data_IF_299840126603
#
_entry.id   IF_299840126603
#
_cell.length_a   1.000
_cell.length_b   1.000
_cell.length_c   1.000
_cell.angle_alpha   90.00
_cell.angle_beta   90.00
_cell.angle_gamma   90.00
#
_symmetry.space_group_name_H-M   'P 1'
#
loop_
_entity.id
_entity.type
_entity.pdbx_description
1 polymer ?
#
# COMPACT_ATOMS: atom_id res chain seq x y z
N UNK A 1 59.25 1.20 8.67
CA UNK A 1 58.21 0.12 9.44
C UNK A 1 56.79 0.27 8.65
N UNK A 2 56.29 -0.31 7.58
CA UNK A 2 54.96 -0.11 7.07
C UNK A 2 53.39 -0.38 7.91
N UNK A 3 53.70 -0.82 8.62
CA UNK A 3 52.77 -2.07 9.76
C UNK A 3 52.26 -0.78 10.55
N UNK A 4 53.06 0.10 10.75
CA UNK A 4 52.13 0.81 12.22
C UNK A 4 51.50 2.20 11.32
N UNK A 5 51.39 2.55 9.94
CA UNK A 5 51.06 3.79 9.32
C UNK A 5 49.16 3.33 8.75
N UNK A 6 49.06 1.71 8.34
CA UNK A 6 47.88 1.43 8.25
C UNK A 6 46.83 1.32 9.10
N UNK A 7 47.17 2.01 10.49
CA UNK A 7 45.79 1.47 11.27
C UNK A 7 45.23 2.96 11.99
N UNK A 8 45.86 3.99 11.53
CA UNK A 8 45.53 5.49 11.60
C UNK A 8 44.65 5.86 10.47
N UNK A 9 44.42 5.26 9.40
CA UNK A 9 43.96 5.68 8.07
C UNK A 9 42.19 4.75 8.14
N UNK A 10 42.15 3.92 8.41
CA UNK A 10 40.83 3.36 8.60
C UNK A 10 39.68 3.67 9.45
N UNK A 11 38.62 3.95 8.07
CA UNK A 11 36.97 4.07 9.01
C UNK A 11 36.44 3.72 9.93
N UNK A 12 36.11 3.78 11.02
CA UNK A 12 35.37 3.25 11.66
C UNK A 12 33.79 3.32 11.69
N UNK A 13 33.28 2.25 11.41
CA UNK A 13 31.93 2.58 10.89
C UNK A 13 30.88 1.44 12.40
N UNK A 14 30.11 2.54 12.97
CA UNK A 14 29.22 1.83 14.22
C UNK A 14 27.85 1.55 13.14
N UNK A 15 26.74 0.89 13.30
CA UNK A 15 25.48 0.50 12.88
C UNK A 15 24.74 0.14 14.24
N UNK A 16 23.34 1.27 14.58
CA UNK A 16 22.41 0.58 15.99
C UNK A 16 21.33 1.05 15.31
N UNK A 17 20.45 0.25 15.17
CA UNK A 17 18.81 0.43 15.55
C UNK A 17 18.37 1.70 16.51
N UNK A 18 17.80 2.40 15.58
CA UNK A 18 17.00 3.93 16.33
C UNK A 18 16.41 3.46 16.90
N UNK A 19 15.89 3.95 18.72
CA UNK A 19 15.31 3.89 19.37
C UNK A 19 13.61 4.39 19.40
N UNK A 20 13.53 5.45 18.63
CA UNK A 20 12.43 6.15 18.09
C UNK A 20 11.98 5.92 16.93
N UNK A 21 12.58 5.66 15.99
CA UNK A 21 11.64 5.35 14.91
C UNK A 21 11.67 3.99 14.20
N UNK A 22 10.54 3.49 13.27
CA UNK A 22 10.47 2.07 13.24
C UNK A 22 11.22 2.01 11.87
N UNK A 23 12.51 0.95 12.16
CA UNK A 23 12.90 -0.16 10.93
C UNK A 23 14.34 0.82 10.88
N UNK A 24 14.63 2.18 11.40
CA UNK A 24 15.64 2.86 10.91
C UNK A 24 16.98 2.99 11.79
N UNK A 25 18.33 2.71 10.71
CA UNK A 25 19.88 2.21 11.26
C UNK A 25 20.14 3.69 11.24
N UNK A 26 20.94 3.70 12.23
CA UNK A 26 21.88 4.53 12.22
C UNK A 26 23.12 4.06 12.10
N UNK A 27 23.76 5.18 10.99
CA UNK A 27 25.23 4.68 10.61
C UNK A 27 25.80 6.01 11.53
N UNK A 28 27.06 5.39 11.87
CA UNK A 28 27.79 6.68 12.70
C UNK A 28 29.49 6.06 11.93
N UNK A 29 30.30 7.18 11.09
CA UNK A 29 31.51 7.16 10.56
C UNK A 29 32.03 8.16 11.22
N UNK A 30 33.30 7.69 11.22
CA UNK A 30 34.58 8.71 10.98
C UNK A 30 35.42 9.41 9.67
N UNK A 31 35.48 10.13 9.30
CA UNK A 31 36.57 10.95 8.28
C UNK A 31 37.69 10.23 8.14
N UNK A 32 38.11 9.54 7.04
CA UNK A 32 39.67 8.93 6.53
C UNK A 32 40.86 10.41 6.52
N UNK A 33 41.70 9.74 7.62
CA UNK A 33 42.55 10.86 7.89
C UNK A 33 43.55 10.74 6.28
N UNK A 34 43.40 11.08 5.81
CA UNK A 34 44.67 11.13 4.31
C UNK A 34 44.86 12.71 3.78
N UNK A 35 46.67 12.68 3.48
CA UNK A 35 46.64 13.73 3.15
C UNK A 35 46.76 13.63 1.43
N UNK A 36 46.92 15.33 0.83
CA UNK A 36 46.76 15.42 -0.61
C UNK A 36 45.16 14.68 -1.21
N UNK A 37 44.39 15.38 -0.79
CA UNK A 37 42.88 15.10 -1.32
C UNK A 37 42.13 16.04 -2.13
N UNK A 38 41.90 16.06 -2.90
CA UNK A 38 40.79 17.00 -3.37
C UNK A 38 39.43 17.21 -3.52
N UNK A 39 39.04 16.02 -3.85
CA UNK A 39 37.61 16.00 -3.46
C UNK A 39 37.19 14.31 -2.49
N UNK A 40 36.62 14.20 -1.66
CA UNK A 40 35.85 12.96 -1.15
C UNK A 40 34.19 13.34 -1.53
N UNK A 41 33.62 11.77 -1.53
CA UNK A 41 32.35 11.09 -1.38
C UNK A 41 32.39 9.77 -0.35
N UNK A 42 31.48 9.45 0.19
CA UNK A 42 31.24 7.81 0.67
C UNK A 42 30.15 7.38 0.37
N UNK A 43 30.63 5.95 -0.62
CA UNK A 43 28.98 5.47 -0.76
C UNK A 43 29.18 4.71 0.32
N UNK A 44 27.65 4.32 0.37
CA UNK A 44 27.22 3.39 1.22
C UNK A 44 26.22 2.29 0.96
N UNK A 45 26.71 1.25 1.21
CA UNK A 45 26.35 0.37 0.64
C UNK A 45 24.99 -0.76 2.00
N UNK A 46 24.69 -1.04 1.42
CA UNK A 46 23.40 -2.24 2.25
C UNK A 46 23.70 -3.76 1.26
N UNK A 47 23.86 -4.67 1.70
CA UNK A 47 24.21 -6.26 1.24
C UNK A 47 24.84 -6.03 -0.26
N UNK A 48 25.61 -5.41 0.58
CA UNK A 48 26.60 -4.92 -1.21
C UNK A 48 25.99 -4.28 -2.64
N UNK A 49 24.60 -3.86 -2.49
CA UNK A 49 24.01 -2.68 -2.93
C UNK A 49 24.31 -1.43 -2.55
N UNK A 50 24.96 -0.43 -3.59
CA UNK A 50 24.83 0.42 -3.08
C UNK A 50 23.70 1.56 -2.46
N UNK A 51 23.26 2.00 -1.96
CA UNK A 51 22.52 2.96 -1.20
C UNK A 51 21.71 4.10 -1.49
N UNK A 52 23.27 5.06 -1.03
CA UNK A 52 23.30 6.66 -1.23
C UNK A 52 25.01 6.88 -1.69
N UNK A 53 25.10 7.97 -1.69
CA UNK A 53 26.24 8.36 -2.04
C UNK A 53 26.22 10.36 -0.84
N UNK A 54 26.99 9.99 -0.13
CA UNK A 54 27.53 11.76 0.52
C UNK A 54 28.14 12.17 0.07
N UNK A 55 28.16 13.45 -0.14
CA UNK A 55 28.91 14.49 -0.47
C UNK A 55 30.03 14.93 0.46
N UNK A 56 31.50 15.49 0.66
CA UNK A 56 32.24 15.96 1.79
C UNK A 56 31.61 16.94 2.43
N UNK A 57 30.47 17.58 1.73
CA UNK A 57 29.81 18.95 2.55
C UNK A 57 28.70 17.93 3.15
N UNK A 58 27.82 17.17 2.83
CA UNK A 58 27.02 16.38 3.49
C UNK A 58 27.48 15.79 4.73
N UNK A 59 29.32 15.03 4.70
CA UNK A 59 29.42 14.63 5.67
C UNK A 59 29.53 15.76 6.55
N UNK A 60 30.35 16.76 6.40
CA UNK A 60 30.24 17.85 7.24
C UNK A 60 28.64 17.90 8.17
N UNK A 61 28.22 18.56 7.26
CA UNK A 61 26.79 19.30 7.81
C UNK A 61 26.32 18.14 8.67
N UNK A 62 26.41 16.86 8.42
CA UNK A 62 25.50 15.50 9.12
C UNK A 62 26.81 15.34 10.23
N UNK A 63 27.97 15.33 10.67
CA UNK A 63 29.20 15.46 11.29
C UNK A 63 28.59 16.17 13.01
N UNK A 64 28.69 15.09 13.75
CA UNK A 64 28.69 15.81 14.83
C UNK A 64 29.39 16.79 15.30
N UNK A 65 29.19 17.87 16.00
CA UNK A 65 30.94 19.06 16.17
C UNK A 65 31.55 18.82 17.43
N UNK A 66 31.09 17.74 18.23
CA UNK A 66 32.40 17.09 19.43
C UNK A 66 32.80 16.22 19.23
N UNK A 67 32.06 15.23 18.66
CA UNK A 67 32.80 13.84 17.87
C UNK A 67 33.49 13.66 16.55
N UNK A 68 33.03 14.31 15.19
CA UNK A 68 33.63 14.32 14.03
C UNK A 68 32.86 13.34 13.67
N UNK A 69 31.83 12.61 14.19
CA UNK A 69 31.17 11.47 13.42
C UNK A 69 29.94 11.64 12.82
N UNK A 70 29.99 11.76 11.52
CA UNK A 70 29.06 11.81 10.39
C UNK A 70 28.00 10.79 10.93
N UNK A 71 26.88 10.59 10.96
CA UNK A 71 25.53 10.02 10.93
C UNK A 71 24.10 9.86 9.50
N UNK A 72 24.20 8.97 9.61
CA UNK A 72 23.75 8.74 7.87
C UNK A 72 22.18 7.72 8.80
N UNK A 73 21.16 7.68 8.13
CA UNK A 73 19.96 7.00 8.39
C UNK A 73 19.10 6.60 7.48
N UNK A 74 19.90 5.19 7.48
CA UNK A 74 18.35 4.43 6.82
C UNK A 74 16.64 3.54 6.94
N UNK A 75 16.39 4.21 6.42
CA UNK A 75 14.46 4.26 7.16
C UNK A 75 13.60 3.66 6.79
N UNK A 76 13.06 3.42 7.81
CA UNK A 76 11.66 2.20 7.02
C UNK A 76 12.04 0.68 6.33
N UNK A 77 13.10 0.55 6.33
CA UNK A 77 13.63 -1.32 6.68
C UNK A 77 12.75 -1.82 6.40
N UNK A 78 12.52 -3.43 5.84
CA UNK A 78 11.68 -4.38 5.94
C UNK A 78 12.55 -5.55 7.15
N UNK A 79 11.36 -5.71 7.76
CA UNK A 79 11.95 -6.21 9.08
C UNK A 79 12.65 -7.68 8.39
N UNK A 80 14.34 -7.19 9.33
CA UNK A 80 15.59 -8.29 8.65
C UNK A 80 16.40 -7.91 9.00
N UNK A 81 17.95 -8.70 8.65
CA UNK A 81 19.41 -8.69 8.73
C UNK A 81 19.78 -7.61 7.87
N UNK A 82 20.30 -6.58 7.45
CA UNK A 82 21.42 -6.13 7.05
C UNK A 82 22.52 -6.02 7.30
N UNK A 83 23.61 -6.38 6.01
CA UNK A 83 24.92 -5.76 5.82
C UNK A 83 25.57 -4.35 5.74
N UNK A 84 25.89 -3.28 6.18
CA UNK A 84 26.50 -2.09 6.08
C UNK A 84 28.26 -2.01 6.03
N UNK A 85 28.62 -1.33 5.00
CA UNK A 85 29.31 -0.44 4.82
C UNK A 85 29.85 0.12 4.05
N UNK A 86 31.15 1.25 4.23
CA UNK A 86 31.16 2.45 3.63
C UNK A 86 32.71 2.69 3.06
N UNK A 87 32.66 3.17 1.29
CA UNK A 87 33.38 3.11 0.60
C UNK A 87 34.12 4.41 0.60
N UNK A 88 34.81 5.00 0.86
CA UNK A 88 35.46 6.48 0.45
C UNK A 88 35.90 6.32 -0.80
N UNK A 89 35.53 7.66 -1.55
CA UNK A 89 36.00 7.42 -3.29
C UNK A 89 36.97 8.74 -2.79
N UNK A 90 38.09 9.02 -3.78
CA UNK A 90 38.66 10.49 -3.56
C UNK A 90 39.28 10.49 -5.28
N UNK A 91 39.56 11.77 -5.09
CA UNK A 91 40.56 12.61 -6.40
C UNK A 91 41.39 13.14 -6.47
N UNK A 92 42.32 12.21 -6.76
CA UNK A 92 44.39 12.95 -6.69
C UNK A 92 44.65 14.04 -7.04
N UNK A 93 45.22 14.52 -6.71
CA UNK A 93 45.82 15.81 -7.07
C UNK A 93 46.43 15.04 -8.45
N UNK A 94 46.24 15.51 -9.48
CA UNK A 94 47.48 14.91 -10.72
C UNK A 94 48.95 15.68 -10.55
N UNK A 95 49.88 14.64 -10.68
CA UNK A 95 51.22 15.59 -10.51
C UNK A 95 51.39 16.78 -11.32
N UNK A 96 50.73 16.63 -12.46
CA UNK A 96 50.86 17.39 -13.59
C UNK A 96 50.57 18.94 -13.38
N UNK A 97 49.71 18.77 -11.99
CA UNK A 97 49.85 20.23 -11.37
C UNK A 97 50.81 20.94 -10.35
N UNK A 98 51.74 19.87 -9.87
CA UNK A 98 53.07 20.34 -9.44
C UNK A 98 54.38 20.78 -9.79
N UNK A 99 54.01 20.31 -10.94
CA UNK A 99 55.30 20.50 -11.87
C UNK A 99 55.20 21.88 -13.02
N UNK A 100 54.05 22.74 -13.01
CA UNK A 100 53.58 23.72 -13.35
C UNK A 100 54.17 24.87 -12.57
N UNK A 101 54.93 25.05 -11.57
CA UNK A 101 54.87 26.02 -10.61
C UNK A 101 56.42 26.33 -9.54
N UNK A 102 57.62 25.43 -10.91
CA UNK A 102 58.27 25.77 -9.85
C UNK A 102 59.53 26.93 -10.88
N UNK A 103 59.46 26.70 -12.37
CA UNK A 103 60.16 27.66 -12.83
C UNK A 103 60.37 28.94 -13.80
N UNK A 104 59.26 29.91 -13.01
CA UNK A 104 59.67 31.50 -13.39
C UNK A 104 59.98 32.23 -12.65
N UNK A 105 60.82 32.55 -12.34
CA UNK A 105 60.90 33.80 -11.08
C UNK A 105 60.42 35.11 -12.13
N UNK A 106 59.88 35.45 -12.01
CA UNK A 106 58.79 36.94 -12.70
C UNK A 106 57.71 37.17 -13.03
N UNK A 107 56.98 38.22 -12.13
CA UNK A 107 55.93 39.16 -11.82
C UNK A 107 54.89 38.32 -11.45
N UNK A 108 54.68 39.39 -10.32
CA UNK A 108 53.65 39.46 -9.51
C UNK A 108 52.14 40.03 -10.57
N UNK A 109 51.14 39.40 -10.57
CA UNK A 109 50.25 40.15 -10.51
C UNK A 109 49.51 39.35 -10.10
N UNK A 110 48.53 39.85 -8.93
CA UNK A 110 47.66 38.90 -7.82
C UNK A 110 46.14 38.10 -8.27
N UNK A 111 47.04 37.57 -9.16
CA UNK A 111 45.35 36.38 -9.95
C UNK A 111 45.19 35.45 -9.13
N UNK A 112 44.69 35.62 -8.16
CA UNK A 112 44.58 34.15 -7.44
C UNK A 112 43.76 33.05 -8.25
N UNK A 113 44.94 32.12 -8.59
CA UNK A 113 44.52 31.04 -9.67
C UNK A 113 43.53 30.16 -8.84
N UNK A 114 42.21 30.08 -8.96
CA UNK A 114 40.77 29.42 -8.18
C UNK A 114 41.24 27.87 -9.54
N UNK A 115 41.82 26.70 -8.87
CA UNK A 115 42.08 25.68 -9.55
C UNK A 115 40.97 25.82 -10.45
N UNK A 116 40.72 25.38 -12.11
CA UNK A 116 40.04 24.67 -12.80
C UNK A 116 39.67 23.30 -12.15
N UNK A 117 38.38 23.06 -11.80
CA UNK A 117 37.89 22.06 -11.89
C UNK A 117 38.29 20.82 -12.77
N UNK A 118 38.94 19.95 -12.59
CA UNK A 118 39.19 18.77 -13.45
C UNK A 118 37.99 18.09 -13.78
N UNK A 119 36.97 18.21 -14.45
CA UNK A 119 35.81 17.29 -14.72
C UNK A 119 36.09 16.11 -15.02
N UNK A 120 37.30 15.15 -15.57
CA UNK A 120 37.65 14.14 -15.60
C UNK A 120 38.57 13.45 -14.54
N UNK A 121 38.45 14.11 -13.38
CA UNK A 121 39.46 13.68 -12.70
C UNK A 121 38.73 12.03 -12.13
N UNK A 122 39.72 11.40 -12.15
CA UNK A 122 39.05 9.64 -11.97
C UNK A 122 38.97 9.52 -10.51
N UNK A 123 37.83 8.97 -10.08
CA UNK A 123 37.11 8.46 -8.34
C UNK A 123 38.22 7.37 -8.78
N UNK A 124 38.99 7.34 -7.28
CA UNK A 124 39.38 6.05 -6.98
C UNK A 124 38.80 6.04 -5.34
N UNK A 125 38.79 4.58 -5.56
CA UNK A 125 38.16 3.61 -4.70
C UNK A 125 39.20 3.81 -3.60
N UNK A 126 38.99 3.53 -2.23
CA UNK A 126 39.71 3.20 -0.76
C UNK A 126 39.43 2.42 -0.01
N UNK A 127 40.01 1.71 0.94
CA UNK A 127 39.75 1.02 1.78
C UNK A 127 38.05 1.35 1.84
N UNK A 128 37.16 0.49 2.10
CA UNK A 128 36.17 -0.03 2.81
C UNK A 128 36.04 -0.05 4.25
N UNK A 129 34.75 0.64 5.36
CA UNK A 129 34.80 0.03 6.04
C UNK A 129 34.51 -1.07 6.60
N UNK A 130 34.98 -2.09 7.84
CA UNK A 130 34.64 -2.92 7.89
C UNK A 130 33.01 -3.61 8.39
N UNK A 131 32.59 -4.72 7.70
CA UNK A 131 30.86 -4.26 7.38
C UNK A 131 30.89 -4.64 8.90
N UNK A 132 29.11 -3.70 9.07
CA UNK A 132 28.69 -4.18 10.62
C UNK A 132 26.87 -4.95 10.23
N UNK A 133 26.91 -5.90 10.81
CA UNK A 133 25.03 -6.54 10.65
C UNK A 133 24.42 -5.78 11.52
N UNK A 134 23.52 -5.35 11.30
CA UNK A 134 22.21 -4.99 12.08
C UNK A 134 21.38 -5.70 12.01
N UNK A 135 20.38 -6.24 12.85
CA UNK A 135 18.86 -7.00 12.70
C UNK A 135 17.85 -5.44 13.02
N UNK A 136 16.99 -5.43 12.34
CA UNK A 136 15.39 -4.69 12.66
C UNK A 136 14.82 -5.15 12.24
N UNK A 137 13.51 -5.28 13.45
CA UNK A 137 12.40 -6.12 13.90
C UNK A 137 11.53 -5.10 14.48
N UNK A 138 10.65 -5.19 13.54
CA UNK A 138 8.96 -4.35 14.38
C UNK A 138 7.90 -4.97 14.04
N UNK A 139 6.84 -5.46 14.88
CA UNK A 139 5.79 -6.33 14.61
C UNK A 139 4.95 -5.45 14.41
N UNK A 140 4.46 -5.70 12.80
CA UNK A 140 3.21 -5.03 12.52
C UNK A 140 2.07 -5.42 12.67
N UNK A 141 1.00 -4.41 12.66
CA UNK A 141 -0.22 -4.64 13.63
C UNK A 141 -1.39 -4.88 12.24
N UNK A 142 -2.10 -5.97 12.01
CA UNK A 142 -3.04 -6.28 11.20
C UNK A 142 -4.26 -5.52 11.24
N UNK A 143 -5.13 -5.26 10.80
CA UNK A 143 -6.31 -4.57 10.90
C UNK A 143 -7.47 -5.40 11.93
N UNK A 144 -8.38 -4.99 12.53
CA UNK A 144 -8.72 -6.18 13.44
C UNK A 144 -10.55 -5.93 13.07
N UNK A 145 -11.16 -6.15 13.83
CA UNK A 145 -12.89 -6.25 13.52
C UNK A 145 -13.42 -6.54 12.59
N UNK A 146 -12.91 -7.53 11.68
CA UNK A 146 -13.16 -7.55 10.47
C UNK A 146 -14.89 -8.75 10.78
N UNK A 147 -15.67 -8.05 9.66
CA UNK A 147 -16.98 -8.39 9.77
C UNK A 147 -17.31 -8.01 8.52
N UNK A 148 -18.70 -8.83 7.98
CA UNK A 148 -19.77 -8.78 6.80
C UNK A 148 -20.21 -7.74 7.51
N UNK A 149 -21.11 -6.41 7.23
CA UNK A 149 -21.50 -5.22 7.30
C UNK A 149 -22.67 -5.47 6.17
N UNK A 150 -23.26 -5.91 5.28
CA UNK A 150 -24.35 -6.19 4.37
C UNK A 150 -23.62 -7.06 3.43
N UNK A 151 -24.36 -6.96 2.14
CA UNK A 151 -24.54 -7.65 0.87
C UNK A 151 -25.05 -7.07 -0.37
N UNK A 152 -24.95 -7.21 -1.43
CA UNK A 152 -25.42 -6.72 -2.62
C UNK A 152 -25.97 -8.04 -3.73
N UNK A 153 -26.78 -8.32 -4.48
CA UNK A 153 -26.42 -8.91 -5.94
C UNK A 153 -27.23 -8.26 -6.46
N UNK A 154 -26.29 -8.49 -7.43
CA UNK A 154 -26.72 -7.85 -9.05
C UNK A 154 -26.90 -8.81 -9.97
N UNK A 155 -27.80 -8.82 -10.77
CA UNK A 155 -28.72 -9.38 -11.70
C UNK A 155 -28.50 -8.74 -12.87
N UNK A 156 -27.80 -9.50 -14.28
CA UNK A 156 -27.75 -8.92 -16.06
C UNK A 156 -27.84 -10.25 -16.69
N UNK A 157 -28.71 -9.60 -18.04
CA UNK A 157 -29.30 -10.76 -18.68
C UNK A 157 -30.68 -10.49 -19.07
N UNK A 158 -30.75 -11.51 -19.80
CA UNK A 158 -32.25 -11.58 -20.01
C UNK A 158 -33.04 -12.86 -19.24
N UNK A 159 -34.47 -12.80 -19.06
CA UNK A 159 -35.28 -13.21 -18.03
C UNK A 159 -35.08 -15.37 -18.25
N UNK A 160 -34.36 -15.51 -19.48
CA UNK A 160 -34.07 -16.66 -19.86
C UNK A 160 -32.85 -17.12 -19.54
N UNK A 161 -31.94 -15.87 -18.98
CA UNK A 161 -30.37 -16.32 -18.93
C UNK A 161 -29.66 -14.90 -17.85
N UNK A 162 -30.47 -15.11 -16.79
CA UNK A 162 -30.51 -14.19 -15.26
C UNK A 162 -29.06 -14.68 -14.60
N UNK A 163 -27.59 -13.90 -14.96
CA UNK A 163 -26.60 -14.18 -13.99
C UNK A 163 -26.49 -13.31 -12.74
N UNK A 164 -26.45 -13.67 -12.24
CA UNK A 164 -26.28 -13.21 -10.41
C UNK A 164 -24.99 -12.95 -10.49
N UNK A 165 -24.90 -11.54 -9.75
CA UNK A 165 -23.23 -11.17 -9.67
C UNK A 165 -23.34 -10.83 -7.71
N UNK A 166 -22.65 -11.57 -7.06
CA UNK A 166 -23.07 -11.44 -5.35
C UNK A 166 -21.74 -10.50 -4.96
N UNK A 167 -21.73 -9.63 -4.01
CA UNK A 167 -20.94 -8.09 -3.53
C UNK A 167 -21.24 -8.54 -1.92
N UNK A 168 -19.72 -8.92 -1.68
CA UNK A 168 -20.22 -8.20 0.26
C UNK A 168 -19.51 -6.94 0.59
N UNK A 169 -20.29 -6.54 1.10
CA UNK A 169 -19.94 -5.28 2.32
C UNK A 169 -18.89 -5.62 3.53
N UNK A 170 -17.57 -5.52 3.58
CA UNK A 170 -16.56 -5.83 4.62
C UNK A 170 -16.37 -4.39 5.66
N UNK A 171 -16.34 -4.36 6.69
CA UNK A 171 -15.56 -3.29 7.55
C UNK A 171 -14.50 -4.12 8.38
N UNK A 172 -13.70 -3.32 8.77
CA UNK A 172 -12.61 -3.29 9.74
C UNK A 172 -12.47 -2.20 10.64
N UNK A 173 -11.21 -2.72 11.80
CA UNK A 173 -10.53 -1.16 12.18
C UNK A 173 -9.12 -1.27 11.78
N UNK A 174 -8.81 0.05 11.51
CA UNK A 174 -7.25 0.15 11.34
C UNK A 174 -6.49 0.18 12.65
N UNK A 175 -5.54 -0.12 12.46
CA UNK A 175 -4.40 -0.11 13.81
C UNK A 175 -4.42 1.52 13.83
N UNK A 176 -3.64 1.64 15.12
CA UNK A 176 -3.62 3.08 15.57
C UNK A 176 -2.07 3.22 15.12
N UNK A 177 -2.30 4.40 14.72
CA UNK A 177 -1.01 4.93 13.89
C UNK A 177 -0.20 4.39 12.85
N UNK A 178 -1.46 3.47 11.52
CA UNK A 178 -0.91 3.18 10.61
C UNK A 178 -0.29 3.22 9.64
N UNK A 179 0.08 4.63 9.69
CA UNK A 179 0.88 5.51 8.90
C UNK A 179 2.40 5.95 9.26
N UNK A 180 2.84 5.83 10.53
CA UNK A 180 4.29 5.41 11.59
C UNK A 180 4.76 3.81 11.09
N UNK A 181 3.80 3.26 10.16
CA UNK A 181 4.71 2.04 9.56
C UNK A 181 4.86 2.09 7.99
N UNK A 182 4.61 3.21 7.87
CA UNK A 182 4.76 3.63 6.25
C UNK A 182 3.73 2.88 5.60
N UNK A 183 2.26 2.86 6.05
CA UNK A 183 0.98 2.20 5.58
C UNK A 183 0.93 2.69 3.68
N UNK A 184 0.96 1.61 3.29
CA UNK A 184 0.83 1.58 1.12
C UNK A 184 -1.08 1.18 1.00
N UNK A 185 -1.02 -0.13 1.78
CA UNK A 185 -2.59 -0.79 1.45
C UNK A 185 -3.54 -1.56 2.72
N UNK A 186 -4.23 -1.65 1.72
CA UNK A 186 -4.97 -2.71 2.67
C UNK A 186 -5.45 -3.83 1.18
N UNK A 187 -5.35 -4.92 1.32
CA UNK A 187 -5.81 -6.04 0.24
C UNK A 187 -6.75 -6.70 0.92
N UNK A 188 -7.91 -7.54 -0.20
CA UNK A 188 -9.22 -7.68 0.54
C UNK A 188 -8.44 -9.25 -0.44
N UNK A 189 -8.18 -10.27 0.82
CA UNK A 189 -8.87 -11.64 -0.59
C UNK A 189 -9.64 -12.59 -0.17
N UNK A 190 -10.18 -13.23 -1.02
CA UNK A 190 -11.02 -15.06 -0.66
C UNK A 190 -10.70 -15.80 -0.85
N UNK A 191 -10.69 -16.65 0.17
CA UNK A 191 -10.34 -18.10 0.36
C UNK A 191 -8.70 -17.70 -0.20
N UNK A 192 -8.56 -19.13 -0.77
CA UNK A 192 -7.04 -19.28 -0.96
C UNK A 192 -6.36 -18.62 -1.96
N UNK A 193 -7.25 -17.57 -2.50
CA UNK A 193 -7.01 -16.47 -3.71
C UNK A 193 -5.43 -16.02 -3.83
N UNK A 194 -4.81 -16.01 -4.68
CA UNK A 194 -3.54 -15.64 -4.72
C UNK A 194 -3.81 -14.15 -5.42
N UNK A 195 -4.76 -13.31 -5.58
CA UNK A 195 -4.90 -11.91 -6.23
C UNK A 195 -5.98 -11.40 -5.38
N UNK A 196 -5.44 -10.27 -4.96
CA UNK A 196 -6.17 -9.19 -4.27
C UNK A 196 -7.96 -9.07 -5.24
N UNK A 197 -8.96 -8.91 -4.51
CA UNK A 197 -9.68 -8.79 -5.04
C UNK A 197 -10.45 -6.97 -4.96
N UNK A 198 -9.54 -6.44 -3.83
CA UNK A 198 -9.86 -4.98 -3.76
C UNK A 198 -8.17 -4.62 -3.61
N UNK A 199 -7.95 -3.50 -3.62
CA UNK A 199 -7.08 -2.72 -2.99
C UNK A 199 -7.12 -1.03 -2.49
N UNK A 200 -7.31 -0.74 -0.67
CA UNK A 200 -7.52 0.33 -0.18
C UNK A 200 -6.04 1.40 -0.17
N UNK A 201 -5.59 2.37 -0.98
CA UNK A 201 -4.73 3.13 -1.03
C UNK A 201 -5.06 4.12 0.67
N UNK A 202 -6.69 4.35 0.98
CA UNK A 202 -6.14 5.18 2.23
C UNK A 202 -6.43 5.00 3.49
N UNK A 203 -5.37 5.46 4.22
CA UNK A 203 -5.31 4.49 5.39
C UNK A 203 -6.46 5.32 6.53
N UNK A 204 -7.59 5.88 5.97
CA UNK A 204 -8.63 6.48 6.83
C UNK A 204 -9.65 5.62 6.49
N UNK A 205 -9.62 4.94 5.23
CA UNK A 205 -10.23 3.94 4.75
C UNK A 205 -10.90 2.36 5.64
N UNK A 206 -12.10 2.45 5.79
CA UNK A 206 -12.19 1.26 7.09
C UNK A 206 -13.14 -0.19 6.80
N UNK A 207 -13.98 -0.13 4.95
CA UNK A 207 -14.59 -0.73 4.81
C UNK A 207 -14.21 -0.81 3.29
N UNK A 208 -15.52 -1.67 2.61
CA UNK A 208 -15.29 -2.16 0.84
C UNK A 208 -16.23 -3.20 0.49
N UNK A 209 -16.57 -3.03 -0.89
CA UNK A 209 -17.65 -3.83 -1.03
C UNK A 209 -16.68 -4.10 -2.07
N UNK A 210 -16.59 -6.24 -2.17
CA UNK A 210 -16.00 -6.77 -3.10
C UNK A 210 -16.85 -7.73 -3.71
N UNK A 211 -16.75 -8.23 -5.06
CA UNK A 211 -17.57 -8.93 -5.95
C UNK A 211 -16.66 -10.43 -5.40
N UNK A 212 -17.45 -11.07 -5.25
CA UNK A 212 -17.50 -12.29 -4.95
C UNK A 212 -17.51 -13.33 -6.59
N UNK A 213 -16.39 -14.14 -6.77
CA UNK A 213 -15.96 -14.76 -7.94
C UNK A 213 -16.95 -16.30 -8.44
N UNK A 214 -17.62 -16.42 -6.93
CA UNK A 214 -18.27 -17.69 -7.14
C UNK A 214 -19.51 -17.65 -5.93
N UNK A 215 -20.72 -17.89 -6.37
CA UNK A 215 -21.96 -18.22 -5.26
C UNK A 215 -21.68 -19.96 -4.39
N UNK A 216 -20.56 -19.34 -4.07
CA UNK A 216 -20.08 -19.96 -3.11
C UNK A 216 -19.96 -19.64 -1.36
N UNK A 217 -20.03 -20.39 0.22
CA UNK A 217 -19.79 -19.82 0.71
C UNK A 217 -17.85 -19.96 0.58
N UNK A 218 -17.45 -18.48 1.16
CA UNK A 218 -15.83 -18.47 1.04
C UNK A 218 -15.31 -18.14 2.67
N UNK A 219 -14.19 -17.51 2.68
CA UNK A 219 -13.33 -16.43 4.00
C UNK A 219 -12.95 -15.60 3.51
N UNK A 220 -13.18 -14.20 3.94
CA UNK A 220 -11.90 -13.07 3.88
C UNK A 220 -11.26 -13.16 4.53
N UNK A 221 -9.97 -12.46 4.16
CA UNK A 221 -9.29 -12.12 5.01
C UNK A 221 -8.45 -10.47 4.58
N UNK A 222 -8.15 -9.80 5.27
CA UNK A 222 -7.33 -8.40 5.00
C UNK A 222 -5.62 -8.14 4.78
N UNK A 223 -5.17 -8.45 4.05
CA UNK A 223 -3.78 -8.13 4.27
C UNK A 223 -3.35 -6.63 4.06
N UNK A 224 -2.76 -6.13 5.15
CA UNK A 224 -2.25 -4.72 5.31
C UNK A 224 -0.72 -4.76 5.20
N UNK A 225 -0.49 -3.84 4.22
CA UNK A 225 1.04 -3.36 3.50
C UNK A 225 1.55 -2.37 4.01
N UNK A 226 2.80 -2.42 4.83
CA UNK A 226 3.60 -1.41 4.92
C UNK A 226 4.73 -1.10 3.86
N UNK A 227 5.53 -0.22 4.32
CA UNK A 227 6.79 -0.27 3.98
C UNK A 227 7.92 -1.45 4.52
N UNK A 228 7.64 -1.45 6.20
CA UNK A 228 8.29 -2.13 6.54
C UNK A 228 7.84 -3.78 6.54
N UNK A 229 6.98 -4.62 6.18
CA UNK A 229 6.37 -5.41 5.87
C UNK A 229 4.96 -5.38 5.39
N UNK A 230 4.71 -6.67 5.88
CA UNK A 230 2.92 -7.13 5.77
C UNK A 230 2.22 -7.68 6.90
N UNK A 231 1.27 -7.71 6.91
CA UNK A 231 0.36 -7.67 8.55
C UNK A 231 -0.92 -8.75 7.15
N UNK A 232 -1.31 -10.01 8.38
CA UNK A 232 -2.27 -10.47 7.67
C UNK A 232 -4.11 -10.62 9.08
N UNK A 233 -4.67 -10.16 8.89
CA UNK A 233 -6.00 -10.06 10.01
C UNK A 233 -6.23 -11.31 10.34
N UNK A 234 -7.25 -11.83 10.75
CA UNK A 234 -8.14 -13.22 10.59
C UNK A 234 -9.18 -12.90 10.11
N UNK A 235 -9.71 -14.08 9.83
CA UNK A 235 -10.16 -14.75 8.53
C UNK A 235 -11.43 -14.53 9.35
N UNK A 236 -12.52 -14.30 8.49
CA UNK A 236 -14.47 -14.15 8.64
C UNK A 236 -14.95 -14.63 7.63
N UNK A 237 -15.93 -16.00 7.54
CA UNK A 237 -16.71 -16.78 6.89
C UNK A 237 -17.58 -15.77 6.48
N UNK A 238 -17.37 -15.60 4.66
CA UNK A 238 -18.63 -15.43 4.05
C UNK A 238 -19.75 -16.21 3.51
N UNK A 239 -20.95 -16.04 4.08
CA UNK A 239 -22.03 -17.17 3.85
C UNK A 239 -22.81 -16.42 2.79
N UNK A 240 -22.93 -17.03 1.73
CA UNK A 240 -23.81 -16.87 0.49
C UNK A 240 -25.75 -15.97 1.04
N UNK A 241 -26.00 -16.99 1.68
CA UNK A 241 -27.14 -16.87 2.49
C UNK A 241 -27.12 -15.78 3.08
N UNK A 242 -26.01 -15.52 4.41
CA UNK A 242 -26.02 -13.95 4.75
C UNK A 242 -26.17 -12.49 3.83
N UNK A 243 -25.18 -12.82 2.87
CA UNK A 243 -25.81 -11.81 1.68
C UNK A 243 -26.80 -12.00 1.21
N UNK A 244 -27.57 -13.14 0.91
CA UNK A 244 -28.70 -12.89 0.26
C UNK A 244 -29.69 -12.40 1.26
N UNK A 245 -29.73 -12.62 2.84
CA UNK A 245 -30.60 -12.27 4.01
C UNK A 245 -30.28 -10.66 3.92
N UNK A 246 -29.22 -9.88 3.90
CA UNK A 246 -28.65 -8.53 4.02
C UNK A 246 -29.36 -7.83 3.09
N UNK A 247 -28.47 -8.31 1.70
CA UNK A 247 -29.89 -7.89 0.66
C UNK A 247 -30.89 -7.46 0.53
N UNK A 248 -32.03 -8.07 1.64
CA UNK A 248 -33.28 -7.50 1.82
C UNK A 248 -34.06 -8.34 0.11
N UNK A 249 -35.28 -8.78 0.24
CA UNK A 249 -36.21 -9.21 -0.83
C UNK A 249 -35.23 -9.49 -2.18
N UNK A 250 -35.09 -10.61 -2.41
CA UNK A 250 -34.42 -11.00 -3.88
C UNK A 250 -34.73 -10.06 -4.82
N UNK A 251 -34.37 -9.22 -5.21
CA UNK A 251 -34.58 -8.30 -6.43
C UNK A 251 -33.58 -8.03 -7.35
N UNK A 252 -33.60 -8.37 -8.61
CA UNK A 252 -33.09 -7.81 -10.03
C UNK A 252 -33.17 -6.52 -10.05
N UNK A 253 -31.84 -5.72 -9.76
CA UNK A 253 -32.30 -4.18 -10.32
C UNK A 253 -31.32 -4.38 -11.78
N UNK A 254 -31.56 -3.79 -12.67
CA UNK A 254 -31.55 -3.33 -13.62
C UNK A 254 -31.52 -1.81 -13.66
N UNK A 255 -30.41 -1.26 -13.97
CA UNK A 255 -29.64 -0.16 -14.14
C UNK A 255 -30.74 1.10 -14.98
N UNK A 256 -31.24 1.65 -13.72
CA UNK A 256 -32.22 3.18 -14.35
C UNK A 256 -33.90 2.29 -13.64
N UNK A 257 -33.64 1.20 -13.52
CA UNK A 257 -35.05 0.92 -13.29
C UNK A 257 -35.63 1.41 -12.30
N UNK A 258 -36.82 1.55 -11.80
CA UNK A 258 -37.62 1.42 -10.56
C UNK A 258 -37.36 0.71 -9.46
N UNK A 259 -37.20 1.38 -8.23
CA UNK A 259 -36.81 1.16 -6.73
C UNK A 259 -37.84 0.37 -6.20
N UNK A 260 -38.25 -0.64 -5.58
CA UNK A 260 -39.35 -1.04 -4.92
C UNK A 260 -39.01 -1.30 -3.61
N UNK A 261 -39.57 -1.44 -2.68
CA UNK A 261 -39.56 -1.42 -0.85
C UNK A 261 -40.72 -1.92 -0.83
N UNK A 262 -40.74 -3.22 0.02
CA UNK A 262 -42.13 -4.12 0.53
C UNK A 262 -41.72 -4.27 1.32
N UNK A 263 -43.23 -3.70 2.40
CA UNK A 263 -43.66 -3.78 3.50
C UNK A 263 -45.15 -4.02 3.78
N UNK A 264 -45.26 -4.91 5.18
CA UNK A 264 -46.75 -5.74 5.58
C UNK A 264 -47.44 -5.88 4.18
N UNK A 265 -47.19 -6.19 3.32
CA UNK A 265 -47.55 -6.68 1.95
C UNK A 265 -48.42 -5.28 1.28
N UNK A 266 -47.13 -4.71 1.45
CA UNK A 266 -47.54 -3.21 0.43
C UNK A 266 -45.95 -3.17 -0.40
N UNK A 267 -46.22 -3.20 -1.98
CA UNK A 267 -45.60 -2.53 -2.84
C UNK A 267 -45.05 -0.72 -2.88
N UNK A 268 -44.23 0.24 -1.95
CA UNK A 268 -43.96 1.08 -2.80
C UNK A 268 -42.88 1.27 -3.70
N UNK A 269 -43.19 2.38 -4.77
CA UNK A 269 -42.23 2.58 -6.03
C UNK A 269 -41.45 3.71 -5.68
N UNK A 270 -39.70 3.67 -6.08
CA UNK A 270 -39.85 5.23 -6.14
C UNK A 270 -40.27 6.02 -7.38
N UNK A 271 -40.67 5.59 -8.38
CA UNK A 271 -41.51 6.14 -9.48
C UNK A 271 -42.37 5.47 -9.70
N UNK A 272 -43.48 5.93 -10.96
CA UNK A 272 -43.87 5.01 -11.49
C UNK A 272 -43.70 4.02 -12.28
N UNK A 273 -44.85 2.89 -11.72
CA UNK A 273 -43.95 1.98 -12.84
C UNK A 273 -45.68 0.52 -12.96
N UNK A 274 -45.36 -0.21 -13.57
CA UNK A 274 -46.75 -1.69 -14.57
C UNK A 274 -45.95 -2.32 -13.02
N UNK A 275 -46.95 -2.79 -12.25
CA UNK A 275 -46.80 -3.76 -11.27
C UNK A 275 -47.53 -5.38 -11.95
N UNK A 276 -46.13 -6.21 -12.02
CA UNK A 276 -47.04 -7.73 -12.20
C UNK A 276 -47.15 -8.57 -11.31
N UNK A 277 -47.42 -9.63 -10.96
CA UNK A 277 -47.62 -10.49 -9.50
C UNK A 277 -47.85 -11.93 -10.38
N UNK A 278 -46.78 -12.69 -9.82
CA UNK A 278 -46.98 -14.26 -10.63
C UNK A 278 -46.91 -15.10 -9.55
N UNK A 279 -47.56 -16.11 -9.54
CA UNK A 279 -47.45 -17.41 -8.51
C UNK A 279 -46.26 -17.89 -9.01
N UNK A 280 -45.80 -18.87 -8.08
CA UNK A 280 -45.04 -20.11 -8.41
C UNK A 280 -44.84 -20.95 -9.60
N UNK A 281 -46.34 -20.67 -9.72
CA UNK A 281 -46.42 -21.55 -11.26
C UNK A 281 -46.64 -21.34 -12.83
N UNK A 282 -46.13 -19.77 -12.49
CA UNK A 282 -45.98 -18.59 -13.57
C UNK A 282 -47.09 -17.97 -13.86
N UNK A 283 -48.49 -18.52 -13.76
CA UNK A 283 -49.54 -17.66 -13.49
C UNK A 283 -49.29 -15.99 -13.16
N UNK A 284 -50.05 -15.08 -14.01
CA UNK A 284 -50.60 -14.05 -13.42
C UNK A 284 -51.23 -13.96 -12.76
N UNK A 285 -51.03 -13.39 -11.63
CA UNK A 285 -52.47 -13.46 -10.48
C UNK A 285 -52.76 -11.77 -10.19
N UNK A 286 -52.03 -11.29 -10.38
CA UNK A 286 -52.16 -9.59 -10.51
C UNK A 286 -51.62 -8.91 -11.10
N UNK A 287 -52.45 -7.77 -11.73
CA UNK A 287 -51.30 -6.64 -12.53
C UNK A 287 -51.98 -5.00 -12.93
N UNK A 288 -51.25 -4.47 -12.23
CA UNK A 288 -51.46 -2.68 -12.45
C UNK A 288 -50.48 -1.88 -12.87
N UNK A 289 -51.26 -0.84 -13.95
CA UNK A 289 -50.37 -0.13 -14.50
C UNK A 289 -49.72 1.78 -14.06
N UNK A 290 -49.19 1.95 -14.27
CA UNK A 290 -48.61 3.35 -13.90
C UNK A 290 -49.01 3.79 -12.42
N UNK A 291 -48.33 3.06 -11.44
CA UNK A 291 -48.41 3.17 -10.18
C UNK A 291 -47.26 2.94 -9.39
N UNK A 292 -47.50 3.84 -8.21
CA UNK A 292 -46.05 4.05 -7.24
C UNK A 292 -46.15 2.86 -6.17
N UNK A 293 -47.90 2.19 -5.36
CA UNK A 293 -48.09 2.15 -4.57
C UNK A 293 -49.00 0.39 -4.96
N UNK A 294 -48.51 -0.55 -4.62
CA UNK A 294 -49.74 -1.65 -4.94
C UNK A 294 -49.92 -2.77 -3.41
N UNK A 295 -51.06 -2.75 -2.95
CA UNK A 295 -51.24 -3.85 -1.51
C UNK A 295 -51.57 -5.06 -2.48
N UNK A 296 -50.48 -6.02 -1.24
CA UNK A 296 -50.72 -7.49 -1.96
C UNK A 296 -51.61 -8.22 -1.02
N UNK A 297 -52.60 -7.49 0.06
CA UNK A 297 -53.05 -8.32 0.87
C UNK A 297 -54.51 -8.71 0.65
N UNK A 298 -54.93 -8.95 -0.79
CA UNK A 298 -55.84 -9.75 -1.41
C UNK A 298 -55.39 -11.19 -1.84
N UNK A 299 -54.33 -11.22 -2.32
CA UNK A 299 -53.24 -12.60 -2.41
C UNK A 299 -53.47 -13.22 -0.80
N UNK A 300 -53.35 -14.90 -1.39
CA UNK A 300 -53.38 -15.82 -0.42
C UNK A 300 -51.89 -16.20 0.19
N UNK A 301 -51.59 -16.34 1.06
CA UNK A 301 -50.22 -16.22 1.55
C UNK A 301 -49.58 -17.44 0.75
N UNK A 302 -48.70 -16.83 0.11
CA UNK A 302 -47.57 -17.66 -0.82
C UNK A 302 -46.77 -16.81 -1.29
N UNK A 303 -45.41 -17.51 -1.70
CA UNK A 303 -44.23 -16.99 -2.73
C UNK A 303 -44.56 -16.49 -3.83
N UNK A 304 -44.75 -15.22 -4.02
CA UNK A 304 -45.17 -14.73 -5.43
C UNK A 304 -43.73 -14.11 -6.17
N UNK A 305 -43.82 -13.97 -7.13
CA UNK A 305 -43.18 -13.08 -8.12
C UNK A 305 -43.22 -11.68 -8.38
N UNK A 306 -43.28 -10.59 -7.99
CA UNK A 306 -43.16 -9.15 -8.36
C UNK A 306 -42.46 -8.64 -9.32
N UNK A 307 -43.02 -8.62 -10.13
CA UNK A 307 -42.07 -7.71 -11.57
C UNK A 307 -42.37 -6.24 -11.74
N UNK A 308 -41.80 -5.41 -11.74
CA UNK A 308 -41.92 -4.12 -11.90
C UNK A 308 -41.61 -3.60 -13.33
N UNK A 309 -42.32 -2.90 -14.03
CA UNK A 309 -41.53 -2.59 -15.19
C UNK A 309 -41.56 -1.02 -15.52
N UNK A 310 -41.39 -0.59 -16.35
CA UNK A 310 -40.79 0.98 -16.65
C UNK A 310 -39.98 1.13 -17.85
N UNK A 311 -40.55 1.42 -18.89
CA UNK A 311 -39.96 1.48 -20.34
C UNK A 311 -39.06 0.57 -20.79
N UNK A 312 -39.74 -0.72 -20.66
CA UNK A 312 -38.64 -1.69 -21.13
C UNK A 312 -38.00 -2.31 -19.76
N UNK A 313 -37.08 -1.89 -19.12
CA UNK A 313 -36.64 -2.01 -18.45
C UNK A 313 -37.85 -2.93 -16.77
N UNK A 314 -37.21 -4.40 -16.97
CA UNK A 314 -38.01 -5.01 -15.51
C UNK A 314 -37.18 -5.28 -14.65
N UNK A 315 -37.92 -5.16 -13.17
CA UNK A 315 -37.25 -5.55 -11.85
C UNK A 315 -37.92 -6.91 -11.95
N UNK A 316 -37.91 -7.91 -11.38
CA UNK A 316 -37.97 -8.51 -10.43
C UNK A 316 -37.58 -9.10 -9.17
N UNK A 317 -38.86 -9.43 -7.99
CA UNK A 317 -38.58 -9.37 -6.97
C UNK A 317 -39.76 -10.88 -6.34
N UNK A 318 -38.69 -11.88 -5.67
CA UNK A 318 -39.66 -12.71 -4.88
C UNK A 318 -40.21 -11.97 -3.64
N UNK A 319 -41.38 -12.21 -3.68
CA UNK A 319 -42.09 -11.57 -2.35
C UNK A 319 -43.16 -12.94 -1.74
N UNK A 320 -43.23 -13.19 -0.43
CA UNK A 320 -44.04 -13.68 0.46
C UNK A 320 -45.00 -13.09 1.05
N UNK A 321 -46.19 -13.16 0.67
CA UNK A 321 -47.53 -12.69 1.30
C UNK A 321 -47.76 -13.65 2.25
N UNK A 322 -47.68 -12.90 3.60
CA UNK A 322 -47.78 -13.36 4.74
C UNK A 322 -49.38 -13.40 5.22
#
# INVERSE_FOLDING_TARGET
DFTDMEKDTYMELTAEVDAKAYNTVNLKFTMPQLGGIQKCKFVIYRDCTPIDTLSLDDFVTNADPETGLCTYQDKLLKNGTYDYFIQPLFTAYSDDMMAADIDEPGIDDGGVVTPEENPEAEWIGYYSTTPVQVTVYTELPAVTDLALTGGEIKTSGSIANLQKTYYAGLSWKNPENITDYGFKKNSIYLGMQKQSLAEITKADSTNANVELAFEEDTEAYVVTSYALGYAVSDTIAIKIKAIENAAGVEGVTVDGAVKATFANNTITLSDNATVSVFAANGQKVYEENNVTSVSLNNLPAAAYIVCVEKNGNVNAYKYRVK
#
